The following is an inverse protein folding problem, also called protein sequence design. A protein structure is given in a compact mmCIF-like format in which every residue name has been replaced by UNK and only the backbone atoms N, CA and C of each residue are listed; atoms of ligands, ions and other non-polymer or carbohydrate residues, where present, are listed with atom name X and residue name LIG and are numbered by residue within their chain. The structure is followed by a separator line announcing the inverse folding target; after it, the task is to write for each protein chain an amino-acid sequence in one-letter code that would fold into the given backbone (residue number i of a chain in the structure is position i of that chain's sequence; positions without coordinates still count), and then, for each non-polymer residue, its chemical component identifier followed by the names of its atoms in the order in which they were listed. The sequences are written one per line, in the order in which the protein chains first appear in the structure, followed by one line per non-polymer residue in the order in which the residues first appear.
data_IF_541138472463
#
_entry.id   IF_541138472463
#
_cell.length_a   1.000
_cell.length_b   1.000
_cell.length_c   1.000
_cell.angle_alpha   90.00
_cell.angle_beta   90.00
_cell.angle_gamma   90.00
#
_symmetry.space_group_name_H-M   'P 1'
#
loop_
_entity.id
_entity.type
_entity.pdbx_description
1 polymer ?
#
# COMPACT_ATOMS: atom_id res chain seq x y z
N UNK A 1 -24.47 2.18 2.67
CA UNK A 1 -23.01 2.46 2.18
C UNK A 1 -21.80 1.30 2.69
N UNK A 2 -20.97 0.91 1.87
CA UNK A 2 -20.43 0.33 2.05
C UNK A 2 -18.79 0.37 3.59
N UNK A 3 -18.79 -0.66 4.49
CA UNK A 3 -17.89 -0.16 5.65
C UNK A 3 -16.93 0.05 5.06
N UNK A 4 -16.18 -0.88 3.95
CA UNK A 4 -14.46 -0.36 3.36
C UNK A 4 -14.82 1.30 3.15
N UNK A 5 -15.71 1.46 2.37
CA UNK A 5 -15.38 3.14 2.00
C UNK A 5 -15.63 4.19 3.71
N UNK A 6 -16.61 3.56 4.25
CA UNK A 6 -16.47 4.01 5.85
C UNK A 6 -15.02 4.53 6.51
N UNK A 7 -14.78 2.94 6.40
CA UNK A 7 -13.12 3.20 6.71
C UNK A 7 -11.69 4.11 5.95
N UNK A 8 -12.11 3.73 4.51
CA UNK A 8 -11.21 4.77 3.69
C UNK A 8 -11.36 6.00 4.17
N UNK A 9 -12.71 6.69 4.07
CA UNK A 9 -13.06 8.03 4.53
C UNK A 9 -12.50 8.79 6.13
N UNK A 10 -12.76 7.45 6.50
CA UNK A 10 -12.30 7.96 7.94
C UNK A 10 -10.44 7.85 8.23
N UNK A 11 -9.47 7.27 6.70
CA UNK A 11 -8.34 7.27 6.74
C UNK A 11 -8.05 8.32 6.15
N UNK A 12 -8.85 9.14 4.80
CA UNK A 12 -8.52 9.92 3.82
C UNK A 12 -10.12 9.88 3.00
N UNK A 13 -10.30 11.27 3.44
CA UNK A 13 -11.93 11.72 2.85
C UNK A 13 -11.53 11.96 1.46
N UNK A 14 -10.37 12.56 0.89
CA UNK A 14 -10.03 12.98 -0.55
C UNK A 14 -9.55 11.82 -1.41
N UNK A 15 -9.59 10.08 -0.59
CA UNK A 15 -9.04 9.28 -1.95
C UNK A 15 -10.47 9.39 -3.06
N UNK A 16 -9.58 8.84 -4.11
CA UNK A 16 -10.18 8.46 -4.98
C UNK A 16 -10.96 6.80 -4.89
N UNK A 17 -12.35 6.94 -5.15
CA UNK A 17 -12.83 5.43 -5.34
C UNK A 17 -13.82 5.26 -6.17
N UNK A 18 -13.45 3.70 -6.64
CA UNK A 18 -14.54 2.97 -7.98
C UNK A 18 -14.64 1.75 -7.66
N UNK A 19 -15.87 1.15 -7.71
CA UNK A 19 -16.26 -0.21 -7.49
C UNK A 19 -15.79 -0.43 -8.75
N UNK A 20 -15.20 -2.12 -8.52
CA UNK A 20 -14.42 -2.68 -9.69
C UNK A 20 -14.82 -4.17 -9.17
N UNK A 21 -15.47 -5.15 -10.43
CA UNK A 21 -15.65 -6.50 -9.91
C UNK A 21 -16.48 -6.97 -8.64
N UNK A 22 -17.03 -5.78 -8.10
CA UNK A 22 -17.60 -6.21 -6.70
C UNK A 22 -16.77 -6.06 -5.85
N UNK A 23 -15.50 -5.14 -5.78
CA UNK A 23 -14.77 -4.93 -4.98
C UNK A 23 -14.49 -3.06 -4.92
N UNK A 24 -14.47 -2.76 -3.99
CA UNK A 24 -13.85 -1.51 -3.71
C UNK A 24 -12.36 -1.39 -3.77
N UNK A 25 -12.04 -0.41 -5.25
CA UNK A 25 -11.17 0.38 -5.38
C UNK A 25 -10.38 1.52 -4.63
N UNK A 26 -9.63 1.86 -3.94
CA UNK A 26 -9.23 3.19 -3.60
C UNK A 26 -7.69 3.32 -3.99
N UNK A 27 -7.84 4.57 -4.34
CA UNK A 27 -6.30 5.23 -4.35
C UNK A 27 -6.11 6.70 -3.71
N UNK A 28 -5.06 6.59 -2.75
CA UNK A 28 -4.49 7.94 -2.32
C UNK A 28 -3.11 8.33 -2.19
N UNK A 29 -2.93 9.46 -2.30
CA UNK A 29 -1.64 10.04 -2.11
C UNK A 29 -0.62 9.90 -0.79
N UNK A 30 0.46 9.88 -0.60
CA UNK A 30 1.16 9.40 0.84
C UNK A 30 2.06 10.64 0.70
N UNK A 31 2.54 11.56 1.21
CA UNK A 31 3.93 11.94 1.37
C UNK A 31 4.92 11.33 2.63
N UNK A 32 6.26 10.47 2.20
CA UNK A 32 7.07 10.42 3.71
C UNK A 32 7.21 11.64 4.07
N UNK A 33 7.81 11.52 5.22
CA UNK A 33 8.39 12.75 6.13
C UNK A 33 9.12 14.00 5.89
N UNK A 34 9.98 13.24 4.25
CA UNK A 34 10.55 14.59 3.89
C UNK A 34 9.49 15.30 2.77
N UNK A 35 8.53 14.89 2.65
CA UNK A 35 7.57 15.25 1.42
C UNK A 35 7.47 14.54 -0.01
N UNK A 36 8.05 13.99 -0.16
CA UNK A 36 7.98 12.67 -1.30
C UNK A 36 6.81 12.09 -1.22
N UNK A 37 6.36 12.40 -2.25
CA UNK A 37 4.88 11.52 -3.13
C UNK A 37 5.05 10.25 -3.47
N UNK A 38 4.44 9.26 -2.62
CA UNK A 38 3.61 7.78 -3.15
C UNK A 38 2.49 7.78 -3.47
N UNK A 39 2.08 6.82 -4.26
CA UNK A 39 0.82 6.50 -4.58
C UNK A 39 0.33 5.38 -4.40
N UNK A 40 -0.66 5.21 -3.74
CA UNK A 40 -1.05 3.87 -3.15
C UNK A 40 -2.62 3.31 -4.26
N UNK A 41 -2.64 2.08 -3.83
CA UNK A 41 -3.98 1.52 -4.81
C UNK A 41 -4.24 0.53 -3.33
N UNK A 42 -5.69 0.35 -3.29
CA UNK A 42 -5.85 -0.69 -1.88
C UNK A 42 -7.18 -1.05 -2.87
N UNK A 43 -7.24 -2.34 -2.84
CA UNK A 43 -7.92 -3.35 -3.23
C UNK A 43 -8.97 -3.86 -1.56
N UNK A 44 -10.68 -4.01 -1.68
CA UNK A 44 -10.72 -4.70 -0.66
C UNK A 44 -12.54 -5.07 -1.13
N UNK A 45 -13.06 -6.03 -0.30
CA UNK A 45 -14.19 -6.72 -0.46
C UNK A 45 -15.11 -4.98 1.00
N UNK A 46 -16.36 -5.26 -0.11
CA UNK A 46 -17.48 -4.07 0.25
C UNK A 46 -17.53 -4.05 1.88
N UNK A 47 -17.54 -5.50 3.21
CA UNK A 47 -17.07 -5.23 4.65
C UNK A 47 -16.16 -4.60 5.22
N UNK A 48 -14.52 -4.47 3.63
CA UNK A 48 -13.66 -4.12 4.65
C UNK A 48 -12.63 -5.47 5.12
N UNK A 49 -13.31 -6.65 5.05
CA UNK A 49 -12.52 -7.95 5.78
C UNK A 49 -11.21 -8.52 5.41
N UNK A 50 -11.31 -8.06 3.56
CA UNK A 50 -10.57 -8.52 3.06
C UNK A 50 -9.84 -7.63 2.51
N UNK A 51 -8.31 -7.46 2.29
CA UNK A 51 -7.87 -6.35 1.30
C UNK A 51 -6.38 -6.58 1.19
N UNK A 52 -6.20 -5.93 0.12
CA UNK A 52 -4.21 -5.89 -0.59
C UNK A 52 -4.26 -4.35 -0.79
N UNK A 53 -2.83 -4.47 -0.92
CA UNK A 53 -2.27 -2.74 -1.43
C UNK A 53 -1.36 -2.84 -2.50
N UNK A 54 -1.22 -2.36 -3.65
CA UNK A 54 -0.14 -1.78 -4.46
C UNK A 54 0.30 -0.38 -4.34
N UNK A 55 1.40 -0.18 -4.40
CA UNK A 55 2.64 0.67 -5.14
C UNK A 55 2.37 1.38 -6.40
N UNK A 56 1.66 2.05 -6.99
CA UNK A 56 1.38 2.83 -8.14
C UNK A 56 2.91 3.59 -8.41
N UNK A 57 3.03 4.59 -8.00
CA UNK A 57 3.89 5.47 -7.50
C UNK A 57 4.96 5.55 -6.25
N UNK A 58 6.36 5.19 -6.62
CA UNK A 58 7.56 5.02 -5.71
C UNK A 58 8.38 6.45 -5.94
N UNK A 59 8.70 7.35 -5.00
CA UNK A 59 9.82 8.58 -5.56
C UNK A 59 11.06 8.34 -6.03
N UNK A 60 11.39 6.99 -5.49
CA UNK A 60 12.62 6.51 -5.58
C UNK A 60 12.90 5.84 -7.08
N UNK A 61 11.48 6.12 -7.82
CA UNK A 61 11.41 4.81 -9.17
C UNK A 61 11.33 5.31 -10.14
N UNK A 62 12.08 6.71 -10.63
CA UNK A 62 12.05 7.82 -11.82
C UNK A 62 12.21 6.84 -12.47
N UNK A 63 11.60 6.82 -13.78
CA UNK A 63 11.53 5.95 -15.00
C UNK A 63 11.59 4.34 -14.81
N UNK A 64 11.66 4.12 -13.65
CA UNK A 64 11.86 2.27 -13.19
C UNK A 64 10.63 1.55 -12.72
N UNK A 65 10.43 0.45 -11.98
CA UNK A 65 9.44 -0.60 -11.59
C UNK A 65 8.92 0.18 -10.26
N UNK A 66 7.81 0.21 -9.64
CA UNK A 66 7.71 0.53 -8.20
C UNK A 66 8.55 0.26 -7.13
N UNK A 67 9.48 -0.97 -7.11
CA UNK A 67 10.28 -1.62 -6.15
C UNK A 67 11.34 -0.77 -6.12
N UNK A 68 11.56 0.16 -7.07
CA UNK A 68 12.86 0.95 -6.98
C UNK A 68 14.21 0.66 -6.89
N UNK A 69 13.97 -0.83 -7.65
CA UNK A 69 15.06 -1.85 -7.97
C UNK A 69 15.39 -2.49 -7.07
N UNK A 70 14.50 -2.37 -5.68
CA UNK A 70 15.10 -3.87 -4.74
C UNK A 70 14.48 -4.87 -5.05
N UNK A 71 15.16 -5.81 -4.15
CA UNK A 71 14.25 -7.22 -4.08
C UNK A 71 13.03 -7.02 -3.15
N UNK A 72 12.04 -8.16 -3.62
CA UNK A 72 10.82 -7.96 -2.33
C UNK A 72 11.56 -8.15 -1.25
N UNK A 73 11.80 -8.78 -0.23
CA UNK A 73 12.40 -9.63 0.50
C UNK A 73 13.08 -8.01 1.53
N UNK A 74 13.64 -7.47 0.49
CA UNK A 74 14.17 -5.95 0.94
C UNK A 74 13.61 -4.99 1.17
N UNK A 75 12.89 -4.34 -0.22
CA UNK A 75 11.66 -3.32 0.08
C UNK A 75 10.65 -3.88 0.57
N UNK A 76 9.86 -4.87 0.29
CA UNK A 76 8.59 -4.91 0.85
C UNK A 76 7.98 -4.52 -0.38
N UNK A 77 8.21 -4.33 -1.24
CA UNK A 77 7.36 -3.71 -2.79
C UNK A 77 8.04 -4.46 -3.57
N UNK A 78 7.02 -5.45 -4.69
CA UNK A 78 7.19 -6.12 -5.46
C UNK A 78 6.96 -5.52 -7.07
N UNK A 79 7.91 -5.85 -8.02
CA UNK A 79 8.11 -5.09 -9.36
C UNK A 79 7.00 -4.54 -9.96
N UNK A 80 5.80 -5.46 -9.87
CA UNK A 80 4.49 -4.79 -9.77
C UNK A 80 3.46 -4.07 -8.89
N UNK A 81 4.32 -2.96 -7.91
CA UNK A 81 3.91 -2.22 -6.84
C UNK A 81 3.08 -3.44 -5.87
N UNK A 82 2.93 -4.39 -5.78
CA UNK A 82 2.01 -5.74 -4.61
C UNK A 82 2.95 -5.02 -3.49
N UNK A 83 2.32 -5.03 -2.10
CA UNK A 83 2.75 -4.39 -1.08
C UNK A 83 2.74 -5.97 -0.19
N UNK A 84 4.10 -6.59 0.16
CA UNK A 84 3.78 -6.91 1.57
C UNK A 84 2.89 -6.51 2.56
N UNK A 85 2.00 -7.03 3.28
CA UNK A 85 1.91 -6.60 4.18
C UNK A 85 1.72 -7.33 5.91
N UNK A 86 2.48 -8.44 5.33
CA UNK A 86 3.22 -9.42 6.43
C UNK A 86 3.22 -10.98 6.09
N UNK A 87 3.58 -11.40 6.95
CA UNK A 87 4.09 -12.81 6.28
C UNK A 87 3.11 -13.61 5.13
N UNK A 88 1.75 -13.77 5.60
CA UNK A 88 0.49 -14.21 4.96
C UNK A 88 0.27 -13.41 3.46
N UNK A 89 1.01 -12.55 3.17
CA UNK A 89 0.35 -11.58 2.32
C UNK A 89 0.06 -12.28 0.68
N UNK A 90 -0.54 -12.15 0.22
CA UNK A 90 -1.01 -12.59 -1.34
C UNK A 90 -1.74 -11.73 -2.38
N UNK A 91 -1.26 -12.52 -3.36
CA UNK A 91 -1.56 -10.93 -4.58
C UNK A 91 -3.36 -11.12 -4.76
N UNK A 92 -3.80 -12.30 -4.77
CA UNK A 92 -5.94 -12.48 -4.56
C UNK A 92 -6.18 -12.15 -3.56
N UNK A 93 -6.88 -11.19 -3.84
CA UNK A 93 -7.93 -10.19 -2.96
C UNK A 93 -8.92 -11.32 -1.81
N UNK A 94 -9.38 -12.19 -2.47
CA UNK A 94 -10.16 -13.20 -2.26
C UNK A 94 -9.49 -13.90 -0.65
N UNK A 95 -8.21 -14.40 -1.14
CA UNK A 95 -7.43 -15.11 -0.13
C UNK A 95 -6.13 -14.69 0.93
N UNK A 96 -6.46 -12.97 0.49
CA UNK A 96 -6.10 -12.29 2.06
C UNK A 96 -7.01 -12.09 2.97
N UNK A 97 -5.51 -12.55 4.19
CA UNK A 97 -6.27 -12.57 5.93
C UNK A 97 -6.42 -10.88 6.19
N UNK A 98 -6.01 -9.81 5.39
CA UNK A 98 -5.91 -8.71 5.94
C UNK A 98 -6.99 -7.71 5.62
N UNK A 99 -7.26 -7.33 6.75
CA UNK A 99 -8.83 -5.98 6.76
C UNK A 99 -7.88 -4.79 6.61
N UNK A 100 -8.96 -3.93 6.07
CA UNK A 100 -8.69 -3.10 5.26
C UNK A 100 -7.86 -1.44 6.09
N UNK A 101 -8.29 -1.43 7.15
CA UNK A 101 -7.29 -0.78 8.21
C UNK A 101 -5.98 -1.13 8.53
N UNK A 102 -6.22 -2.05 8.70
CA UNK A 102 -4.42 -2.88 8.78
C UNK A 102 -3.94 -2.69 7.91
N UNK A 103 -4.31 -3.19 6.53
CA UNK A 103 -3.44 -2.37 4.96
C UNK A 103 -3.18 -0.93 4.71
N UNK A 104 -4.14 -0.38 5.02
CA UNK A 104 -3.45 0.71 4.50
C UNK A 104 -2.54 1.40 5.78
N UNK A 105 -2.69 0.67 6.82
CA UNK A 105 -1.17 1.24 7.87
C UNK A 105 -0.03 0.69 7.39
N UNK A 106 -0.07 -0.22 7.25
CA UNK A 106 0.81 -1.29 6.82
C UNK A 106 1.21 -0.48 5.55
N UNK A 107 1.08 -0.24 4.64
CA UNK A 107 1.20 0.48 2.79
C UNK A 107 1.52 1.93 3.07
N UNK A 108 1.35 2.25 4.18
CA UNK A 108 1.96 3.66 4.44
C UNK A 108 3.12 3.73 5.18
N UNK A 109 2.91 2.73 6.38
CA UNK A 109 4.52 2.47 6.96
C UNK A 109 5.39 2.09 6.05
N UNK A 110 5.28 0.98 4.87
CA UNK A 110 5.78 1.10 3.85
C UNK A 110 6.65 2.07 2.83
N UNK A 111 5.48 2.76 2.51
CA UNK A 111 5.57 3.48 2.12
C UNK A 111 7.61 4.58 2.68
N UNK A 112 7.20 5.45 4.19
CA UNK A 112 8.47 5.64 5.23
C UNK A 112 9.51 4.55 5.31
N UNK A 113 9.36 3.67 5.64
CA UNK A 113 10.26 2.36 5.61
C UNK A 113 11.32 2.15 4.26
N UNK A 114 9.94 2.71 2.99
CA UNK A 114 11.44 2.38 1.61
C UNK A 114 12.35 3.69 1.53
N UNK A 115 11.35 4.72 1.95
CA UNK A 115 12.18 5.94 2.01
C UNK A 115 13.48 5.98 2.80
N UNK A 116 13.53 5.52 3.98
CA UNK A 116 14.24 5.12 4.82
C UNK A 116 15.33 4.44 4.23
N UNK A 117 15.38 2.84 3.21
CA UNK A 117 16.18 2.11 3.04
C UNK A 117 17.02 2.66 2.05
N UNK A 118 16.34 3.74 1.50
CA UNK A 118 16.81 4.33 -0.06
C UNK A 118 18.30 5.82 0.47
N UNK A 119 17.65 6.01 1.47
CA UNK A 119 18.46 7.19 2.42
C UNK A 119 19.53 6.71 2.96
N UNK A 120 19.69 5.40 3.68
CA UNK A 120 20.56 4.91 4.55
C UNK A 120 20.87 3.62 4.45
N UNK A 121 20.06 3.17 3.34
CA UNK A 121 20.59 1.46 2.91
C UNK A 121 20.12 0.71 4.10
N UNK A 122 19.09 0.44 5.12
CA UNK A 122 18.50 0.08 5.80
C UNK A 122 17.27 0.06 6.34
N UNK A 123 16.58 -1.00 6.06
CA UNK A 123 15.16 -0.56 6.03
C UNK A 123 15.13 -0.41 7.79
N UNK A 124 14.03 0.64 8.21
CA UNK A 124 13.65 0.51 9.74
C UNK A 124 13.47 -0.42 10.34
N UNK A 125 14.19 -1.21 11.42
CA UNK A 125 13.46 -2.04 11.97
C UNK A 125 12.60 -2.20 13.05
N UNK A 126 11.65 -2.45 13.47
CA UNK A 126 11.03 -2.18 15.14
C UNK A 126 12.53 -2.72 15.99
N UNK A 127 13.02 -2.02 16.72
CA UNK A 127 13.82 -2.05 18.22
C UNK A 127 12.91 -2.45 19.06
#
# INVERSE_FOLDING_TARGET
MSQALTIMRQFNPHAITAEEDGYLVMIEDVSDPDGRLYRLEYRATQDGRKAIAFCLHNPWSIGGPPNGGEEYTVGHVAADGFLCLGTASVKKLDDSPYYLEFTIRRARYWCTGFSVLKETGEFPNPG
#
